data_IF_049743923028
#
_entry.id   IF_049743923028
#
_cell.length_a   1.000
_cell.length_b   1.000
_cell.length_c   1.000
_cell.angle_alpha   90.00
_cell.angle_beta   90.00
_cell.angle_gamma   90.00
#
_symmetry.space_group_name_H-M   'P 1'
#
loop_
_entity.id
_entity.type
_entity.pdbx_description
1 polymer ?
#
# COMPACT_ATOMS: atom_id res chain seq x y z
N UNK A 1 -11.71 -17.46 -7.37
CA UNK A 1 -11.82 -16.47 -7.97
C UNK A 1 -10.96 -15.21 -6.94
N UNK A 2 -9.94 -14.44 -7.92
CA UNK A 2 -9.53 -13.59 -6.23
C UNK A 2 -10.52 -12.47 -6.71
N UNK A 3 -10.60 -12.12 -5.44
CA UNK A 3 -11.60 -10.53 -4.96
C UNK A 3 -10.83 -9.32 -5.64
N UNK A 4 -9.08 -9.37 -5.75
CA UNK A 4 -8.39 -8.33 -5.51
C UNK A 4 -7.70 -8.94 -6.60
N UNK A 5 -7.45 -7.86 -7.92
CA UNK A 5 -6.08 -8.23 -8.86
C UNK A 5 -4.84 -8.90 -8.33
N UNK A 6 -3.74 -9.51 -8.37
CA UNK A 6 -2.39 -9.16 -8.01
C UNK A 6 -1.74 -7.88 -7.79
N UNK A 7 -2.67 -7.21 -8.87
CA UNK A 7 -2.19 -6.09 -9.06
C UNK A 7 -2.43 -4.76 -7.91
N UNK A 8 -3.75 -4.42 -7.81
CA UNK A 8 -4.01 -3.90 -6.39
C UNK A 8 -3.97 -4.23 -4.90
N UNK A 9 -3.29 -6.35 -5.07
CA UNK A 9 -2.57 -6.70 -4.16
C UNK A 9 -0.92 -5.92 -3.70
N UNK A 10 -0.84 -5.86 -4.64
CA UNK A 10 0.92 -5.33 -5.13
C UNK A 10 0.70 -3.86 -4.58
N UNK A 11 -0.41 -3.38 -4.45
CA UNK A 11 -0.69 -1.33 -4.58
C UNK A 11 -0.70 -1.62 -2.70
N UNK A 12 -1.42 -2.44 -2.45
CA UNK A 12 -1.92 -2.19 -0.88
C UNK A 12 -0.87 -2.94 -0.44
N UNK A 13 -0.10 -3.67 -0.52
CA UNK A 13 0.98 -4.06 0.14
C UNK A 13 2.08 -2.92 0.17
N UNK A 14 2.39 -2.43 -1.04
CA UNK A 14 3.33 -1.20 -0.92
C UNK A 14 2.83 -0.37 0.10
N UNK A 15 1.28 0.27 0.04
CA UNK A 15 0.63 1.22 1.33
C UNK A 15 1.49 0.82 2.85
N UNK A 16 0.58 -0.55 2.83
CA UNK A 16 0.92 -0.87 4.40
C UNK A 16 2.46 -0.84 4.82
N UNK A 17 3.39 -1.43 3.82
CA UNK A 17 5.07 -1.54 4.01
C UNK A 17 5.46 -0.15 4.11
N UNK A 18 4.91 1.12 3.40
CA UNK A 18 5.56 2.59 3.94
C UNK A 18 4.94 2.83 4.74
N UNK A 19 3.69 2.74 5.14
CA UNK A 19 2.59 3.32 6.53
C UNK A 19 3.74 2.66 7.49
N UNK A 20 4.34 1.55 7.88
CA UNK A 20 4.90 0.41 8.39
C UNK A 20 6.21 1.38 8.96
N UNK A 21 7.24 1.83 7.66
CA UNK A 21 8.24 2.37 7.43
C UNK A 21 7.76 3.69 8.20
N UNK A 22 7.12 4.49 8.28
CA UNK A 22 7.24 5.89 8.56
C UNK A 22 7.13 5.99 10.07
N UNK A 23 6.01 5.44 10.47
CA UNK A 23 5.67 4.76 11.81
C UNK A 23 7.01 4.20 12.43
N UNK A 24 7.62 3.68 12.26
CA UNK A 24 9.51 2.98 12.42
C UNK A 24 9.98 4.09 13.00
N UNK A 25 10.14 5.15 12.21
CA UNK A 25 10.82 6.15 11.78
C UNK A 25 11.01 7.49 12.71
N UNK A 26 9.22 7.16 13.41
CA UNK A 26 8.76 8.10 14.27
C UNK A 26 8.92 7.59 16.16
N UNK A 27 9.75 6.40 15.60
CA UNK A 27 10.20 5.74 16.87
C UNK A 27 9.47 4.40 17.55
N UNK A 28 8.43 4.24 17.10
CA UNK A 28 7.34 3.42 16.63
C UNK A 28 8.13 1.78 16.54
N UNK A 29 9.35 1.08 16.89
CA UNK A 29 9.40 0.02 16.26
C UNK A 29 9.05 -1.59 16.65
N UNK A 30 7.88 -1.54 17.63
CA UNK A 30 6.93 -2.60 17.23
C UNK A 30 5.52 -2.09 17.63
N UNK A 31 4.99 -1.78 16.10
CA UNK A 31 3.91 -1.69 15.94
C UNK A 31 2.95 -2.91 15.97
N UNK A 32 2.13 -2.78 17.01
CA UNK A 32 0.61 -3.58 17.07
C UNK A 32 -0.33 -2.91 15.67
N UNK A 33 -0.70 -3.76 15.17
CA UNK A 33 -1.67 -3.96 14.34
C UNK A 33 -2.73 -2.50 14.89
N UNK A 34 -3.22 -2.39 15.95
CA UNK A 34 -3.95 -1.63 16.28
C UNK A 34 -3.02 0.13 16.14
N UNK A 35 -2.41 -0.03 16.41
CA UNK A 35 -1.52 1.10 16.62
C UNK A 35 -0.97 1.48 15.08
N UNK A 36 -0.70 0.57 14.35
CA UNK A 36 -0.54 1.05 12.68
C UNK A 36 -2.04 1.77 12.26
N UNK A 37 -3.04 0.82 12.26
CA UNK A 37 -4.49 1.10 12.46
C UNK A 37 -4.59 2.59 12.34
N UNK A 38 -4.54 2.94 13.73
CA UNK A 38 -4.99 4.38 14.49
C UNK A 38 -3.78 5.61 13.62
N UNK A 39 -2.57 5.12 13.51
CA UNK A 39 -1.90 6.06 12.82
C UNK A 39 -2.03 6.21 11.67
N UNK A 40 -2.26 5.58 10.69
CA UNK A 40 -2.39 5.82 9.65
C UNK A 40 -3.98 6.26 8.89
N UNK A 41 -4.91 5.78 9.16
CA UNK A 41 -6.38 6.80 9.44
C UNK A 41 -6.41 8.31 9.66
N UNK A 42 -5.12 8.15 11.00
CA UNK A 42 -5.25 9.99 11.87
C UNK A 42 -3.98 10.51 10.97
N UNK A 43 -2.85 10.32 10.47
CA UNK A 43 -2.01 10.85 9.87
C UNK A 43 -2.36 11.11 8.16
N UNK A 44 -3.17 9.92 7.57
CA UNK A 44 -3.12 10.03 6.31
C UNK A 44 -4.34 9.41 5.43
N UNK A 45 -5.02 9.26 6.84
CA UNK A 45 -6.90 8.75 6.02
C UNK A 45 -6.66 7.62 5.58
N UNK A 46 -5.66 6.78 5.72
CA UNK A 46 -5.79 5.22 5.12
C UNK A 46 -6.85 4.21 6.64
N UNK A 47 -7.64 3.48 5.23
CA UNK A 47 -8.29 2.60 6.17
C UNK A 47 -7.22 1.18 6.12
N UNK A 48 -6.78 0.51 7.11
CA UNK A 48 -5.71 -0.35 6.91
C UNK A 48 -6.68 -1.70 6.62
N UNK A 49 -8.04 -1.73 7.78
CA UNK A 49 -8.89 -2.85 7.72
C UNK A 49 -8.91 -3.14 5.81
N UNK A 50 -9.16 -1.97 5.16
CA UNK A 50 -9.48 -2.28 3.77
C UNK A 50 -8.26 -2.38 2.91
N UNK A 51 -6.98 -2.08 3.79
CA UNK A 51 -5.77 -2.20 2.99
C UNK A 51 -5.29 -3.94 3.60
N UNK A 52 -5.91 -4.72 4.56
CA UNK A 52 -5.28 -5.84 4.53
C UNK A 52 -6.73 -6.45 4.29
N UNK A 53 -7.86 -6.53 3.71
CA UNK A 53 -8.88 -6.98 3.10
C UNK A 53 -8.10 -7.03 1.67
N UNK A 54 -7.58 -6.72 1.19
CA UNK A 54 -7.26 -6.19 0.18
C UNK A 54 -6.03 -7.25 -0.20
N UNK A 55 -4.78 -7.22 0.49
CA UNK A 55 -3.42 -8.62 0.85
C UNK A 55 -4.39 -10.12 0.62
N UNK A 56 -5.05 -9.77 1.99
CA UNK A 56 -5.35 -11.20 1.90
C UNK A 56 -6.92 -11.58 1.23
N UNK A 57 -7.04 -10.76 0.27
CA UNK A 57 -7.66 -11.51 -0.85
C UNK A 57 -9.02 -11.63 0.48
N UNK A 58 -9.72 -11.03 1.11
CA UNK A 58 -10.82 -11.42 1.90
C UNK A 58 -11.83 -10.04 1.57
N UNK A 59 -13.39 -10.12 1.59
CA UNK A 59 -14.38 -8.91 1.85
C UNK A 59 -15.64 -9.50 1.20
N UNK A 60 -16.60 -8.89 0.50
CA UNK A 60 -17.32 -8.71 0.16
C UNK A 60 -17.40 -8.28 -1.17
N UNK A 61 -17.78 -8.58 -1.96
CA UNK A 61 -18.12 -8.08 -3.19
C UNK A 61 -19.31 -6.60 -3.68
N UNK A 62 -20.33 -7.35 -2.58
CA UNK A 62 -21.30 -6.45 -2.67
C UNK A 62 -20.81 -4.67 -2.15
N UNK A 63 -20.12 -4.44 -1.36
CA UNK A 63 -19.83 -2.73 -1.19
C UNK A 63 -18.71 -2.33 -1.85
N UNK A 64 -18.61 -2.64 -2.86
CA UNK A 64 -17.74 -1.75 -4.01
C UNK A 64 -18.71 -0.38 -3.33
N UNK A 65 -17.37 0.83 -3.05
CA UNK A 65 -17.71 1.84 -2.67
C UNK A 65 -18.38 2.64 -4.33
N UNK A 66 -18.54 3.79 -4.44
CA UNK A 66 -18.83 4.30 -5.40
C UNK A 66 -17.26 4.91 -6.18
N UNK A 67 -16.06 4.69 -5.47
CA UNK A 67 -15.03 4.81 -6.17
C UNK A 67 -14.66 3.12 -6.31
N UNK A 68 -13.55 3.23 -7.24
CA UNK A 68 -12.91 2.37 -7.55
C UNK A 68 -11.57 1.76 -6.56
N UNK A 69 -11.34 0.74 -6.65
CA UNK A 69 -10.36 0.04 -5.67
C UNK A 69 -8.98 0.94 -5.94
N UNK A 70 -8.61 1.32 -7.50
CA UNK A 70 -7.48 1.91 -8.06
C UNK A 70 -7.54 2.99 -7.43
N UNK A 71 -8.73 4.13 -7.33
CA UNK A 71 -8.84 5.55 -6.89
C UNK A 71 -8.20 5.58 -5.75
N UNK A 72 -8.68 4.93 -4.51
CA UNK A 72 -8.66 4.55 -3.71
C UNK A 72 -7.08 4.48 -2.92
N UNK A 73 -6.57 3.26 -3.55
CA UNK A 73 -5.08 2.69 -3.28
C UNK A 73 -4.45 4.09 -3.88
N UNK A 74 -4.54 4.77 -4.98
CA UNK A 74 -3.72 5.86 -5.62
C UNK A 74 -4.13 6.89 -4.29
N UNK A 75 -5.29 7.00 -4.03
CA UNK A 75 -4.71 8.39 -2.91
C UNK A 75 -4.62 8.24 -1.87
N UNK A 76 -4.22 6.90 -1.18
CA UNK A 76 -3.87 6.30 -0.42
C UNK A 76 -1.72 6.85 -1.06
N UNK A 77 -1.49 6.24 -1.70
CA UNK A 77 0.04 6.74 -2.42
C UNK A 77 0.04 7.90 -2.29
N UNK A 78 -0.43 8.85 -2.88
CA UNK A 78 -0.59 10.38 -3.03
C UNK A 78 -0.59 10.74 -1.84
N UNK A 79 -1.40 10.52 -0.31
CA UNK A 79 -0.88 11.03 0.95
C UNK A 79 0.35 10.62 1.45
N UNK A 80 0.88 9.06 1.27
CA UNK A 80 2.29 9.00 1.83
C UNK A 80 3.45 9.80 1.28
N UNK A 81 3.46 10.26 -0.41
CA UNK A 81 4.44 10.84 -0.98
C UNK A 81 5.27 11.61 -0.20
N UNK A 82 4.63 12.90 0.49
CA UNK A 82 5.43 13.63 1.30
C UNK A 82 6.29 12.96 2.30
N UNK A 83 5.86 11.96 3.06
CA UNK A 83 6.78 11.74 4.11
C UNK A 83 7.77 10.61 3.66
N UNK A 84 7.69 9.60 2.01
CA UNK A 84 8.70 8.91 1.69
C UNK A 84 9.61 9.52 1.45
N UNK A 85 10.72 8.00 1.19
CA UNK A 85 12.03 8.53 0.35
C UNK A 85 11.82 7.48 -1.10
N UNK A 86 13.25 7.83 -1.68
CA UNK A 86 13.41 6.95 -2.82
C UNK A 86 13.65 5.58 -2.82
N UNK A 87 14.19 5.69 -1.09
CA UNK A 87 14.68 4.26 -0.72
C UNK A 87 13.88 3.24 -0.17
N UNK A 88 12.64 4.25 0.83
CA UNK A 88 11.68 3.50 1.46
C UNK A 88 10.66 2.78 0.40
N UNK A 89 10.45 3.43 -0.61
CA UNK A 89 9.52 2.93 -2.23
C UNK A 89 10.22 2.19 -2.85
N UNK A 90 10.93 2.01 -3.30
CA UNK A 90 12.07 0.92 -3.84
C UNK A 90 12.24 -0.34 -2.81
N UNK A 91 12.84 -0.46 -1.45
CA UNK A 91 12.13 -1.12 -0.72
C UNK A 91 10.74 -1.86 -0.76
N UNK A 92 9.75 -1.11 -0.43
CA UNK A 92 8.30 -1.46 -0.56
C UNK A 92 8.40 -2.40 -1.89
N UNK A 93 8.63 -2.03 -2.96
CA UNK A 93 8.49 -2.79 -4.05
C UNK A 93 8.94 -3.85 -4.47
N UNK A 94 10.24 -3.83 -3.93
CA UNK A 94 10.68 -5.21 -3.91
C UNK A 94 10.45 -6.50 -2.61
N UNK A 95 9.81 -5.65 -1.62
CA UNK A 95 9.34 -6.59 -0.92
C UNK A 95 7.65 -7.34 -1.32
N UNK A 96 6.95 -6.27 -1.22
CA UNK A 96 5.73 -6.61 -2.26
C UNK A 96 6.17 -7.33 -3.60
N UNK A 97 6.85 -7.26 -4.51
CA UNK A 97 7.26 -8.36 -5.28
C UNK A 97 7.74 -10.10 -4.99
N UNK A 98 8.65 -9.92 -3.66
CA UNK A 98 8.63 -11.02 -2.86
C UNK A 98 7.79 -11.92 -2.22
N UNK A 99 6.33 -11.02 -1.94
CA UNK A 99 5.43 -11.34 -1.23
C UNK A 99 4.49 -12.36 -2.49
N UNK A 100 4.39 -11.71 -3.48
CA UNK A 100 3.49 -11.81 -4.59
C UNK A 100 4.38 -13.08 -5.39
N UNK A 101 5.20 -12.89 -5.33
CA UNK A 101 6.23 -14.31 -6.39
C UNK A 101 5.69 -15.63 -5.65
N UNK A 102 6.15 -15.18 -4.11
CA UNK A 102 5.98 -16.99 -3.60
C UNK A 102 4.52 -17.12 -3.76
N UNK A 103 3.71 -16.37 -4.19
CA UNK A 103 2.39 -16.68 -4.37
C UNK A 103 2.24 -17.56 -5.77
N UNK A 104 2.97 -16.51 -7.02
CA UNK A 104 2.61 -16.41 -8.52
C UNK A 104 3.85 -16.14 -9.20
N UNK A 105 4.00 -16.53 -10.43
CA UNK A 105 4.48 -16.45 -11.76
C UNK A 105 5.02 -14.27 -11.59
N UNK A 106 6.26 -14.91 -11.71
CA UNK A 106 6.57 -12.67 -11.75
C UNK A 106 6.22 -11.99 -12.97
N UNK A 107 4.60 -11.67 -12.81
CA UNK A 107 4.64 -10.11 -13.91
C UNK A 107 4.88 -9.35 -12.64
N UNK A 108 5.43 -8.20 -14.31
CA UNK A 108 5.94 -7.25 -13.52
C UNK A 108 4.28 -5.97 -13.13
N UNK A 109 4.16 -5.74 -11.78
CA UNK A 109 2.98 -5.06 -11.92
C UNK A 109 3.36 -3.58 -11.43
N UNK A 110 2.17 -2.99 -11.60
CA UNK A 110 2.23 -1.37 -11.83
C UNK A 110 1.66 -0.75 -10.66
N UNK A 111 2.64 0.13 -10.43
CA UNK A 111 2.07 1.15 -8.80
C UNK A 111 1.08 2.10 -9.72
N UNK A 112 0.18 2.02 -8.86
CA UNK A 112 -0.84 3.66 -9.01
C UNK A 112 -0.49 4.66 -8.88
N UNK A 113 0.71 4.94 -9.02
CA UNK A 113 0.89 6.44 -8.74
C UNK A 113 1.99 6.55 -9.84
N UNK A 114 1.83 7.44 -10.62
CA UNK A 114 2.74 7.59 -12.28
C UNK A 114 3.99 8.11 -12.13
N UNK A 115 4.95 7.75 -12.54
CA UNK A 115 6.38 7.50 -12.86
C UNK A 115 6.81 9.19 -12.81
N UNK A 116 5.97 9.43 -13.78
CA UNK A 116 6.47 11.32 -13.87
C UNK A 116 5.88 12.01 -12.19
N UNK A 117 5.54 11.55 -11.60
CA UNK A 117 5.15 12.17 -9.72
C UNK A 117 6.38 11.17 -9.01
N UNK A 118 6.64 10.08 -9.46
CA UNK A 118 7.41 9.60 -8.54
C UNK A 118 9.29 10.48 -9.01
N UNK A 119 9.31 10.89 -9.81
CA UNK A 119 10.38 11.70 -10.63
C UNK A 119 10.78 13.10 -10.03
N UNK A 120 9.23 13.81 -10.12
CA UNK A 120 9.25 15.33 -9.09
C UNK A 120 9.53 15.19 -7.90
N UNK A 121 8.88 14.14 -7.09
CA UNK A 121 9.52 13.92 -5.84
C UNK A 121 10.56 13.74 -5.53
N UNK A 122 11.43 13.12 -6.13
CA UNK A 122 12.51 12.47 -5.78
C UNK A 122 13.76 12.74 -7.01
N UNK A 123 13.21 13.94 -7.32
CA UNK A 123 14.25 14.95 -8.02
C UNK A 123 15.38 15.64 -7.26
#
# INVERSE_FOLDING_TARGET
MNYFSPEQQYNAWIICDLTKQILSREGHQEADTHLLESFAARQFGINIDYVFSIIMNIGDPEKRTASSTEDILASYLFSLLPFITKDMIKASRENANQYLSNERNADVYHLFLPDSVLQKTFH
#
